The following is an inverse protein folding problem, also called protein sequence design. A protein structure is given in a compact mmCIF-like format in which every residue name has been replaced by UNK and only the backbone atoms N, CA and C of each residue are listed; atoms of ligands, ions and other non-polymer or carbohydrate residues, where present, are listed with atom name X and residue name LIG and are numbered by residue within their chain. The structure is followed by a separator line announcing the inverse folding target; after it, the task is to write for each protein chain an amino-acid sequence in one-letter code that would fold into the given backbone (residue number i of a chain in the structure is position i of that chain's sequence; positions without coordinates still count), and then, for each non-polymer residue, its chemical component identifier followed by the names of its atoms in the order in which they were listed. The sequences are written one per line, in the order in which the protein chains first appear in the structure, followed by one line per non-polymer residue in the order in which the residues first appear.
data_IF_268484800237
#
_entry.id   IF_268484800237
#
_cell.length_a   1.000
_cell.length_b   1.000
_cell.length_c   1.000
_cell.angle_alpha   90.00
_cell.angle_beta   90.00
_cell.angle_gamma   90.00
#
_symmetry.space_group_name_H-M   'P 1'
#
loop_
_entity.id
_entity.type
_entity.pdbx_description
1 polymer ?
#
# COMPACT_ATOMS: atom_id res chain seq x y z
N UNK A 1 1.10 -1.89 18.58
CA UNK A 1 1.25 -0.41 19.43
C UNK A 1 0.96 0.45 17.94
N UNK A 2 0.28 1.50 17.58
CA UNK A 2 0.09 2.17 16.56
C UNK A 2 1.22 3.00 16.03
N UNK A 3 1.18 3.08 14.76
CA UNK A 3 2.27 3.72 13.86
C UNK A 3 3.60 3.23 13.39
N UNK A 4 3.29 1.61 13.70
CA UNK A 4 4.52 1.10 13.07
C UNK A 4 4.60 1.02 11.57
N UNK A 5 5.60 0.90 11.53
CA UNK A 5 5.87 0.10 9.75
C UNK A 5 5.66 -1.29 9.98
N UNK A 6 4.84 -1.87 9.04
CA UNK A 6 5.06 -3.51 9.39
C UNK A 6 4.35 -3.65 7.95
N UNK A 7 4.46 -3.54 6.85
CA UNK A 7 3.25 -3.27 5.70
C UNK A 7 4.45 -2.95 4.07
N UNK A 8 4.98 -3.71 3.29
CA UNK A 8 5.36 -2.75 2.05
C UNK A 8 4.13 -2.82 0.71
N UNK A 9 4.40 -2.08 0.13
CA UNK A 9 3.61 -2.46 -1.51
C UNK A 9 4.50 -1.80 -2.27
N UNK A 10 4.41 -2.77 -3.78
CA UNK A 10 4.91 -2.30 -4.80
C UNK A 10 3.57 -1.87 -5.96
N UNK A 11 3.36 -0.54 -5.98
CA UNK A 11 2.98 -0.44 -7.26
C UNK A 11 2.86 -0.63 -8.80
N UNK A 12 2.49 -1.27 -9.33
CA UNK A 12 2.77 -1.42 -11.05
C UNK A 12 2.07 -1.75 -12.21
N UNK A 13 2.30 -1.42 -13.28
CA UNK A 13 0.97 -1.52 -14.36
C UNK A 13 1.30 -2.61 -15.31
N UNK A 14 2.42 -3.24 -14.32
CA UNK A 14 2.59 -4.81 -14.88
C UNK A 14 2.52 -5.92 -13.62
N UNK A 15 1.78 -6.24 -13.29
CA UNK A 15 1.74 -6.97 -11.91
C UNK A 15 2.49 -8.49 -12.04
N UNK A 16 2.16 -8.95 -13.48
CA UNK A 16 3.11 -10.34 -13.97
C UNK A 16 4.47 -10.02 -13.91
N UNK A 17 4.94 -8.88 -14.75
CA UNK A 17 6.39 -9.13 -14.94
C UNK A 17 7.06 -8.61 -13.47
N UNK A 18 6.34 -8.06 -12.87
CA UNK A 18 6.88 -7.10 -11.36
C UNK A 18 7.06 -8.45 -10.42
N UNK A 19 5.98 -9.22 -10.48
CA UNK A 19 6.11 -10.51 -9.35
C UNK A 19 7.01 -11.59 -10.36
N UNK A 20 7.32 -11.68 -11.65
CA UNK A 20 8.35 -12.44 -12.31
C UNK A 20 9.67 -12.01 -11.48
N UNK A 21 9.73 -10.83 -11.52
CA UNK A 21 11.56 -9.99 -11.56
C UNK A 21 11.55 -10.19 -9.76
N UNK A 22 10.79 -9.82 -8.92
CA UNK A 22 10.75 -10.21 -7.57
C UNK A 22 11.00 -11.63 -6.81
N UNK A 23 10.64 -12.33 -7.41
CA UNK A 23 10.27 -13.70 -7.48
C UNK A 23 11.35 -14.85 -7.75
N UNK A 24 11.84 -13.99 -8.90
CA UNK A 24 13.16 -15.11 -9.44
C UNK A 24 14.66 -14.31 -8.41
N UNK A 25 14.65 -12.74 -8.22
CA UNK A 25 15.49 -11.94 -7.46
C UNK A 25 15.70 -12.70 -5.94
N UNK A 26 14.74 -12.71 -5.38
CA UNK A 26 14.95 -12.65 -3.97
C UNK A 26 14.17 -14.24 -3.82
N UNK A 27 13.68 -15.09 -3.98
CA UNK A 27 12.87 -16.08 -4.13
C UNK A 27 11.67 -16.00 -2.96
N UNK A 28 10.88 -14.55 -3.42
CA UNK A 28 9.47 -14.61 -2.80
C UNK A 28 8.58 -15.19 -3.28
N UNK A 29 7.78 -15.57 -2.37
CA UNK A 29 6.41 -16.24 -2.94
C UNK A 29 5.46 -15.27 -3.10
N UNK A 30 5.11 -14.95 -4.46
CA UNK A 30 4.00 -13.91 -4.78
C UNK A 30 2.92 -14.28 -5.11
N UNK A 31 1.64 -14.48 -4.98
CA UNK A 31 0.76 -15.04 -5.80
C UNK A 31 0.39 -14.70 -7.21
N UNK A 32 -0.11 -15.90 -7.76
CA UNK A 32 0.89 -15.98 -9.38
C UNK A 32 -0.67 -15.26 -10.09
N UNK A 33 -1.82 -14.70 -9.70
CA UNK A 33 -2.67 -13.86 -10.20
C UNK A 33 -3.63 -12.65 -9.45
N UNK A 34 -4.15 -12.19 -10.04
CA UNK A 34 -4.82 -10.96 -9.53
C UNK A 34 -4.42 -9.56 -9.61
N UNK A 35 -5.38 -8.53 -9.35
CA UNK A 35 -4.76 -7.44 -9.29
C UNK A 35 -3.98 -7.40 -7.81
N UNK A 36 -4.16 -7.61 -7.38
CA UNK A 36 -3.31 -7.58 -5.84
C UNK A 36 -2.83 -8.62 -5.58
N UNK A 37 -1.63 -8.73 -5.27
CA UNK A 37 -1.11 -10.05 -5.30
C UNK A 37 -0.22 -10.44 -3.97
N UNK A 38 -0.63 -11.06 -2.87
CA UNK A 38 0.10 -11.02 -1.79
C UNK A 38 1.63 -11.54 -1.97
N UNK A 39 2.39 -10.94 -0.74
CA UNK A 39 4.41 -11.14 -1.29
C UNK A 39 4.25 -11.93 0.34
N UNK A 40 4.91 -13.24 0.23
CA UNK A 40 5.21 -13.85 1.44
C UNK A 40 4.07 -13.66 2.55
N UNK A 41 2.94 -15.00 1.96
CA UNK A 41 2.02 -14.43 2.97
C UNK A 41 1.33 -12.85 3.21
N UNK A 42 1.95 -12.58 4.13
CA UNK A 42 0.98 -10.89 4.63
C UNK A 42 2.30 -9.84 4.63
N UNK A 43 3.40 -10.25 4.31
CA UNK A 43 4.15 -9.22 4.60
C UNK A 43 4.32 -7.73 3.51
N UNK A 44 3.67 -8.46 2.12
CA UNK A 44 3.63 -7.10 1.23
C UNK A 44 2.55 -7.53 0.37
N UNK A 45 2.44 -6.07 -0.96
CA UNK A 45 1.29 -6.46 -1.82
C UNK A 45 2.04 -6.11 -3.58
N UNK A 46 1.99 -6.61 -4.15
CA UNK A 46 2.20 -5.66 -5.62
C UNK A 46 0.52 -5.40 -5.97
N UNK A 47 0.70 -4.49 -6.51
CA UNK A 47 -1.09 -3.71 -6.73
C UNK A 47 -0.61 -3.73 -8.32
N UNK A 48 -2.00 -4.37 -8.93
CA UNK A 48 -1.75 -3.92 -10.70
C UNK A 48 -2.14 -2.86 -10.55
N UNK A 49 -1.63 -1.08 -11.27
CA UNK A 49 -2.20 0.06 -11.15
C UNK A 49 -3.05 0.18 -12.71
N UNK A 50 -3.20 -0.82 -13.42
CA UNK A 50 -3.79 0.21 -14.80
C UNK A 50 -5.32 -0.01 -14.32
N UNK A 51 -5.80 -0.33 -13.67
CA UNK A 51 -7.26 -0.26 -13.18
C UNK A 51 -7.59 1.23 -12.42
N UNK A 52 -6.27 2.07 -12.15
CA UNK A 52 -6.94 2.93 -11.03
C UNK A 52 -5.52 4.06 -11.50
N UNK A 53 -5.15 4.00 -12.83
CA UNK A 53 -4.89 5.40 -13.43
C UNK A 53 -3.36 5.34 -14.16
N UNK A 54 -2.72 3.58 -13.54
CA UNK A 54 -1.53 3.53 -14.11
C UNK A 54 -0.31 3.99 -12.83
N UNK A 55 0.46 3.95 -12.73
CA UNK A 55 1.62 4.49 -12.19
C UNK A 55 2.86 3.29 -11.25
N UNK A 56 3.84 3.68 -10.46
CA UNK A 56 4.73 2.46 -10.40
C UNK A 56 5.11 3.85 -8.68
N UNK A 57 5.13 2.56 -7.84
CA UNK A 57 5.93 3.03 -6.59
C UNK A 57 6.21 1.76 -5.95
N UNK A 58 7.26 2.10 -4.67
CA UNK A 58 7.16 0.91 -3.73
C UNK A 58 7.37 1.95 -2.67
N UNK A 59 6.47 1.48 -1.68
CA UNK A 59 6.15 2.59 -0.11
C UNK A 59 5.69 1.68 0.79
N UNK A 60 6.18 2.24 2.09
CA UNK A 60 5.76 1.13 3.38
C UNK A 60 3.88 1.79 4.03
N UNK A 61 3.71 0.94 4.83
CA UNK A 61 2.33 1.97 5.34
C UNK A 61 2.36 1.46 6.42
N UNK A 62 2.49 2.49 7.43
CA UNK A 62 2.27 2.32 9.03
C UNK A 62 0.85 2.17 9.29
N UNK A 63 0.93 1.02 10.40
CA UNK A 63 -0.78 1.12 10.76
C UNK A 63 -0.69 1.57 12.19
N UNK A 64 -1.88 2.16 11.90
CA UNK A 64 -2.57 3.18 13.25
C UNK A 64 -4.24 2.99 13.50
N UNK A 65 -4.52 3.08 14.78
CA UNK A 65 -5.53 3.13 14.70
C UNK A 65 -6.94 3.59 14.57
N UNK A 66 -6.62 4.58 13.94
CA UNK A 66 -7.64 4.96 13.16
C UNK A 66 -7.45 5.60 12.02
N UNK A 67 -7.80 4.89 10.68
CA UNK A 67 -7.21 5.51 9.35
C UNK A 67 -7.62 7.17 9.10
N UNK A 68 -9.04 7.02 9.30
CA UNK A 68 -9.50 8.81 9.41
C UNK A 68 -9.00 9.95 9.83
N UNK A 69 -8.63 9.39 11.41
CA UNK A 69 -8.04 10.59 12.18
C UNK A 69 -6.47 10.65 11.84
N UNK A 70 -6.08 9.72 11.61
CA UNK A 70 -4.77 9.78 10.69
C UNK A 70 -4.96 10.72 9.25
N UNK A 71 -5.46 10.34 8.21
CA UNK A 71 -5.60 11.22 7.22
C UNK A 71 -5.64 12.67 7.52
N UNK A 72 -6.88 13.19 8.57
CA UNK A 72 -7.45 14.28 8.76
C UNK A 72 -6.28 15.29 9.40
N UNK A 73 -5.14 14.61 10.49
CA UNK A 73 -3.77 15.38 11.00
C UNK A 73 -2.94 15.33 10.07
N UNK A 74 -2.59 14.23 9.22
CA UNK A 74 -1.29 14.40 7.99
C UNK A 74 -2.06 15.87 7.17
N UNK A 75 -3.77 15.85 6.91
CA UNK A 75 -3.57 17.00 5.97
C UNK A 75 -3.37 18.34 6.38
N UNK A 76 -3.46 18.43 7.91
CA UNK A 76 -3.48 19.15 8.49
C UNK A 76 -2.08 19.90 9.02
N UNK A 77 -1.29 19.30 8.75
CA UNK A 77 0.86 18.95 8.65
C UNK A 77 0.83 19.15 7.10
N UNK A 78 0.23 19.19 6.11
CA UNK A 78 0.36 19.33 4.86
C UNK A 78 0.36 18.17 3.70
N UNK A 79 -0.26 17.21 3.96
CA UNK A 79 0.10 16.06 3.38
C UNK A 79 -1.03 16.14 2.25
N UNK A 80 -0.80 15.50 1.03
CA UNK A 80 -1.79 15.29 0.07
C UNK A 80 -2.47 13.65 0.25
N UNK A 81 -4.22 13.78 -0.09
CA UNK A 81 -4.45 12.73 -0.12
C UNK A 81 -4.47 12.11 -2.10
N UNK A 82 -3.69 10.96 -1.93
CA UNK A 82 -3.65 10.30 -3.03
C UNK A 82 -4.73 9.35 -3.34
N UNK A 83 -4.75 8.13 -2.52
CA UNK A 83 -6.23 7.26 -2.30
C UNK A 83 -6.56 7.62 -1.36
N UNK A 84 -8.17 7.85 -1.09
CA UNK A 84 -8.43 8.06 -0.05
C UNK A 84 -8.96 7.01 0.69
N UNK A 85 -9.78 7.57 2.01
CA UNK A 85 -10.09 6.34 2.56
C UNK A 85 -10.92 5.48 2.19
N UNK A 86 -10.37 4.12 2.17
CA UNK A 86 -11.12 3.00 1.95
C UNK A 86 -10.68 1.99 2.37
N UNK A 87 -12.13 1.01 2.78
CA UNK A 87 -12.79 0.14 3.23
C UNK A 87 -12.98 -1.11 2.63
N UNK A 88 -12.12 -2.33 2.55
CA UNK A 88 -12.02 -3.22 1.28
C UNK A 88 -12.75 -4.46 2.22
N UNK A 89 -13.45 -3.85 3.89
CA UNK A 89 -13.52 -5.58 3.90
C UNK A 89 -13.05 -5.92 5.26
N UNK A 90 -11.80 -6.53 5.34
CA UNK A 90 -11.21 -6.68 6.14
C UNK A 90 -10.16 -5.72 7.07
N UNK A 91 -9.84 -4.66 6.34
CA UNK A 91 -8.72 -3.44 6.56
C UNK A 91 -9.77 -2.25 6.17
N UNK A 92 -9.11 -0.86 6.56
CA UNK A 92 -8.81 0.08 5.78
C UNK A 92 -7.83 0.54 5.71
N UNK A 93 -7.61 1.73 4.36
CA UNK A 93 -6.45 1.84 4.20
C UNK A 93 -6.78 3.17 3.18
N UNK A 94 -5.27 4.38 3.19
CA UNK A 94 -5.16 5.45 2.67
C UNK A 94 -4.04 5.45 1.99
N UNK A 95 -3.92 5.91 0.79
CA UNK A 95 -2.19 6.58 0.57
C UNK A 95 -2.36 8.04 0.50
N UNK A 96 -1.42 8.63 1.27
CA UNK A 96 -0.95 10.14 0.98
C UNK A 96 0.61 10.11 0.71
N UNK A 97 0.47 11.68 0.32
CA UNK A 97 2.10 11.99 0.20
C UNK A 97 2.39 13.20 1.33
N UNK A 98 3.59 13.20 1.65
CA UNK A 98 4.11 14.16 2.59
C UNK A 98 4.47 15.46 1.76
N UNK A 99 4.62 16.71 2.35
CA UNK A 99 4.59 17.78 1.69
C UNK A 99 6.01 17.78 0.81
N UNK A 100 7.10 16.76 1.03
CA UNK A 100 7.50 17.08 -0.04
C UNK A 100 7.64 15.82 -1.11
N UNK A 101 6.06 15.40 -1.07
CA UNK A 101 6.03 14.19 -2.39
C UNK A 101 6.24 13.16 -1.83
N UNK A 102 6.41 12.41 -1.14
CA UNK A 102 6.80 11.28 -0.74
C UNK A 102 5.82 10.45 -0.33
N UNK A 103 5.03 9.20 -0.74
CA UNK A 103 3.79 8.50 -0.68
C UNK A 103 4.31 7.33 0.05
N UNK A 104 2.95 7.23 1.00
CA UNK A 104 3.23 6.67 1.95
C UNK A 104 1.71 5.61 1.99
N UNK A 105 1.58 4.94 2.87
CA UNK A 105 0.28 4.39 3.15
C UNK A 105 0.16 4.11 4.65
N UNK A 106 -1.12 4.28 5.27
CA UNK A 106 -1.96 4.32 6.58
C UNK A 106 -2.58 2.96 6.08
N UNK A 107 -2.72 1.87 7.45
CA UNK A 107 -4.26 0.54 7.52
C UNK A 107 -4.38 0.67 9.07
N UNK A 108 -5.63 0.13 9.24
CA UNK A 108 -5.72 -0.43 10.51
C UNK A 108 -6.46 -2.29 9.90
N UNK A 109 -5.96 -2.99 10.54
CA UNK A 109 -7.60 -4.14 10.50
C UNK A 109 -8.76 -3.99 10.91
N UNK A 110 -9.26 -3.91 10.73
CA UNK A 110 -11.31 -4.19 11.21
C UNK A 110 -11.32 -5.45 12.50
N UNK A 111 -10.86 -5.97 12.08
CA UNK A 111 -11.15 -7.15 13.21
C UNK A 111 -10.49 -7.80 13.95
#
# INVERSE_FOLDING_TARGET
MPNVVNYFEIGTPDAGATTAFFGDLFGWKIDSSGDYRMIDGDKGGVWDTTSVGGGSWAIFYVQVDDVKAAIEKATGLGAEVVVPFTDNGPLEFAHLKDPQGNRFGVWRPKG
#
